data_IF_682658137123
#
_entry.id   IF_682658137123
#
_cell.length_a   1.000
_cell.length_b   1.000
_cell.length_c   1.000
_cell.angle_alpha   90.00
_cell.angle_beta   90.00
_cell.angle_gamma   90.00
#
_symmetry.space_group_name_H-M   'P 1'
#
loop_
_entity.id
_entity.type
_entity.pdbx_description
1 polymer ?
#
# COMPACT_ATOMS: atom_id res chain seq x y z
N UNK A 1 50.19 2.11 67.50
CA UNK A 1 48.98 1.91 68.50
C UNK A 1 47.48 1.15 68.11
N UNK A 2 47.31 -0.17 67.97
CA UNK A 2 45.88 -0.66 68.50
C UNK A 2 44.80 -0.15 68.09
N UNK A 3 44.32 -0.98 67.10
CA UNK A 3 43.02 -2.06 67.45
C UNK A 3 41.63 -1.02 67.13
N UNK A 4 40.65 -1.70 66.53
CA UNK A 4 40.10 -3.31 66.68
C UNK A 4 38.59 -2.58 66.22
N UNK A 5 38.13 -4.00 64.82
CA UNK A 5 37.01 -4.72 64.83
C UNK A 5 35.76 -4.17 65.17
N UNK A 6 34.52 -4.12 63.87
CA UNK A 6 33.56 -4.27 64.05
C UNK A 6 32.32 -3.22 63.24
N UNK A 7 31.57 -3.34 62.20
CA UNK A 7 30.79 -4.76 62.47
C UNK A 7 29.68 -4.24 60.87
N UNK A 8 29.99 -5.82 59.81
CA UNK A 8 28.79 -5.61 59.17
C UNK A 8 27.44 -5.44 59.87
N UNK A 9 26.59 -4.67 59.11
CA UNK A 9 25.37 -5.20 58.87
C UNK A 9 24.63 -4.70 57.50
N UNK A 10 24.27 -5.89 57.28
CA UNK A 10 23.91 -5.51 55.76
C UNK A 10 22.16 -4.84 56.12
N UNK A 11 22.28 -3.70 55.32
CA UNK A 11 20.78 -4.04 54.95
C UNK A 11 19.87 -3.86 53.40
N UNK A 12 19.63 -5.33 53.02
CA UNK A 12 19.45 -5.67 52.07
C UNK A 12 17.82 -4.98 51.44
N UNK A 13 18.15 -3.71 50.77
CA UNK A 13 17.41 -2.71 50.30
C UNK A 13 17.50 -3.15 48.43
N UNK A 14 16.40 -4.24 48.43
CA UNK A 14 15.34 -4.60 46.98
C UNK A 14 15.48 -3.48 46.15
N UNK A 15 16.52 -3.94 45.03
CA UNK A 15 16.02 -3.84 43.62
C UNK A 15 14.65 -3.52 43.02
N UNK A 16 14.20 -2.44 42.62
CA UNK A 16 12.64 -2.27 41.90
C UNK A 16 13.11 -1.84 40.97
N UNK A 17 13.73 -2.48 40.21
CA UNK A 17 13.58 -2.30 38.33
C UNK A 17 12.15 -1.50 38.26
N UNK A 18 12.82 0.00 37.84
CA UNK A 18 11.99 0.70 37.08
C UNK A 18 11.76 0.21 35.61
N UNK A 19 11.55 -0.91 35.27
CA UNK A 19 10.82 -0.80 33.98
C UNK A 19 9.88 0.07 33.74
N UNK A 20 9.60 1.23 33.55
CA UNK A 20 8.35 1.59 33.49
C UNK A 20 8.68 1.81 31.87
N UNK A 21 7.44 1.23 31.20
CA UNK A 21 7.53 0.93 30.15
C UNK A 21 7.56 1.54 28.85
N UNK A 22 8.49 1.27 27.97
CA UNK A 22 8.29 1.56 26.47
C UNK A 22 7.28 0.72 25.85
N UNK A 23 5.86 1.43 26.59
CA UNK A 23 4.45 1.18 25.96
C UNK A 23 4.45 2.54 25.42
N UNK A 24 5.00 1.95 23.60
CA UNK A 24 4.79 3.17 22.52
C UNK A 24 3.26 4.09 22.62
N UNK A 25 3.96 5.01 23.59
CA UNK A 25 2.54 5.76 23.38
C UNK A 25 1.91 6.26 22.52
N UNK A 26 0.57 5.67 22.48
CA UNK A 26 -0.28 6.20 21.33
C UNK A 26 -1.01 7.30 21.67
N UNK A 27 -0.09 8.02 21.21
CA UNK A 27 -0.50 9.97 21.23
C UNK A 27 -1.42 9.92 19.81
N UNK A 28 -2.81 9.43 20.95
CA UNK A 28 -3.88 10.06 20.46
C UNK A 28 -4.11 11.64 20.64
N UNK A 29 -3.20 12.45 19.17
CA UNK A 29 -3.51 13.85 19.02
C UNK A 29 -4.13 13.96 17.88
N UNK A 30 -5.05 13.97 18.07
CA UNK A 30 -6.60 14.31 17.14
C UNK A 30 -5.93 15.39 16.52
N UNK A 31 -5.11 15.60 15.40
CA UNK A 31 -5.03 16.83 14.77
C UNK A 31 -4.03 16.62 13.21
N UNK A 32 -4.92 14.99 12.82
CA UNK A 32 -3.78 14.61 12.04
C UNK A 32 -4.53 14.93 10.61
N UNK A 33 -4.17 15.72 9.69
CA UNK A 33 -4.84 15.47 8.27
C UNK A 33 -4.08 14.96 7.43
N UNK A 34 -4.35 14.82 6.29
CA UNK A 34 -3.76 14.00 4.91
C UNK A 34 -2.05 14.35 5.19
N UNK A 35 -2.15 15.75 5.24
CA UNK A 35 -0.64 16.58 5.21
C UNK A 35 0.21 16.03 6.55
N UNK A 36 -0.23 15.51 7.27
CA UNK A 36 0.55 14.49 8.53
C UNK A 36 0.78 13.06 8.26
N UNK A 37 0.01 12.50 7.15
CA UNK A 37 1.13 11.18 6.96
C UNK A 37 2.38 10.93 6.45
N UNK A 38 3.29 10.03 6.70
CA UNK A 38 4.39 10.12 6.51
C UNK A 38 4.59 10.67 4.95
N UNK A 39 4.93 10.32 4.61
CA UNK A 39 5.67 11.16 2.87
C UNK A 39 5.23 9.80 1.85
N UNK A 40 5.64 8.61 2.12
CA UNK A 40 5.16 7.38 1.68
C UNK A 40 3.99 6.62 2.70
N UNK A 41 3.07 6.89 3.05
CA UNK A 41 1.93 5.73 3.64
C UNK A 41 2.22 4.34 3.04
N UNK A 42 1.27 3.68 4.05
CA UNK A 42 0.99 2.45 3.75
C UNK A 42 2.83 1.37 3.42
N UNK A 43 3.59 1.80 4.83
CA UNK A 43 4.89 0.93 4.47
C UNK A 43 5.26 1.40 3.44
N UNK A 44 5.22 2.71 2.45
CA UNK A 44 6.19 3.67 1.25
C UNK A 44 5.75 2.71 -0.07
N UNK A 45 4.36 2.08 0.08
CA UNK A 45 3.67 1.86 -0.96
C UNK A 45 2.85 3.01 -1.97
N UNK A 46 2.32 4.23 -1.28
CA UNK A 46 1.71 4.77 -2.30
C UNK A 46 2.20 6.42 -1.88
N UNK A 47 2.67 7.48 -2.58
CA UNK A 47 3.26 8.74 -2.34
C UNK A 47 1.70 9.49 -1.41
N UNK A 48 2.24 10.39 -0.70
CA UNK A 48 1.28 10.92 0.09
C UNK A 48 -0.10 11.84 -0.31
N UNK A 49 0.96 12.70 -1.22
CA UNK A 49 0.60 13.72 -2.26
C UNK A 49 -0.40 13.03 -3.22
N UNK A 50 -0.49 11.78 -3.93
CA UNK A 50 -1.85 11.15 -4.39
C UNK A 50 -2.72 10.80 -3.85
N UNK A 51 -2.72 10.46 -2.46
CA UNK A 51 -3.90 10.38 -1.61
C UNK A 51 -4.63 11.79 -1.30
N UNK A 52 -3.71 12.69 -0.97
CA UNK A 52 -4.17 13.93 -0.83
C UNK A 52 -4.93 14.49 -1.97
N UNK A 53 -4.56 14.79 -3.37
CA UNK A 53 -5.16 14.73 -4.88
C UNK A 53 -6.59 14.21 -4.44
N UNK A 54 -6.92 12.36 -4.32
CA UNK A 54 -8.16 11.88 -4.47
C UNK A 54 -8.83 12.75 -3.31
N UNK A 55 -8.56 12.61 -1.87
CA UNK A 55 -9.17 12.66 -0.72
C UNK A 55 -9.28 14.46 -0.21
N UNK A 56 -10.73 14.84 0.23
CA UNK A 56 -10.90 15.90 0.65
C UNK A 56 -9.75 16.73 2.09
N UNK A 57 -9.72 17.05 2.45
CA UNK A 57 -8.88 17.93 3.70
C UNK A 57 -9.40 17.20 4.74
N UNK A 58 -9.02 16.36 5.68
CA UNK A 58 -9.63 16.26 6.92
C UNK A 58 -8.64 16.37 8.25
N UNK A 59 -9.00 16.06 9.28
CA UNK A 59 -8.19 16.21 10.45
C UNK A 59 -7.92 14.88 11.40
N UNK A 60 -8.12 13.87 10.26
CA UNK A 60 -7.78 12.39 10.84
C UNK A 60 -7.45 11.76 9.26
N UNK A 61 -6.06 11.02 9.56
CA UNK A 61 -6.14 10.20 8.46
C UNK A 61 -5.39 8.64 8.89
N UNK A 62 -6.17 7.70 8.40
CA UNK A 62 -5.23 6.21 9.10
C UNK A 62 -4.94 5.64 7.42
N UNK A 63 -4.02 4.65 7.34
CA UNK A 63 -2.80 4.00 6.98
C UNK A 63 -3.27 2.17 7.75
N UNK A 64 -3.65 1.35 7.10
CA UNK A 64 -2.96 -0.06 7.13
C UNK A 64 -3.05 -0.66 5.99
N UNK A 65 -1.82 -1.74 6.05
CA UNK A 65 -1.03 -2.24 5.18
C UNK A 65 -0.79 -3.90 5.91
N UNK A 66 -0.91 -4.60 5.02
CA UNK A 66 -0.83 -6.08 5.27
C UNK A 66 -0.50 -6.88 4.07
N UNK A 67 0.88 -7.14 4.34
CA UNK A 67 1.40 -8.09 3.47
C UNK A 67 1.43 -9.55 3.68
N UNK A 68 0.93 -10.49 2.96
CA UNK A 68 0.93 -12.07 3.43
C UNK A 68 2.09 -12.73 2.14
N UNK A 69 2.59 -13.74 3.02
CA UNK A 69 3.85 -14.86 2.19
C UNK A 69 3.38 -14.85 0.73
N UNK A 70 4.67 -14.87 -0.09
CA UNK A 70 5.03 -14.76 -1.07
C UNK A 70 4.18 -15.29 -2.68
N UNK A 71 3.86 -16.89 -1.68
CA UNK A 71 2.86 -18.13 -2.39
C UNK A 71 1.54 -17.07 -2.33
N UNK A 72 0.92 -16.48 -1.41
CA UNK A 72 -0.38 -15.97 -1.48
C UNK A 72 -0.42 -14.32 -1.42
N UNK A 73 0.40 -13.76 -1.45
CA UNK A 73 0.16 -12.27 -1.73
C UNK A 73 -0.53 -11.77 -1.64
N UNK A 74 -1.25 -11.61 -0.71
CA UNK A 74 -1.85 -10.57 -0.84
C UNK A 74 -1.38 -9.08 -0.37
N UNK A 75 -1.83 -7.79 -0.54
CA UNK A 75 -1.36 -6.50 0.02
C UNK A 75 -2.87 -5.52 -0.07
N UNK A 76 -2.85 -5.19 1.00
CA UNK A 76 -4.15 -4.02 1.14
C UNK A 76 -3.67 -2.26 1.50
N UNK A 77 -4.04 -1.24 1.32
CA UNK A 77 -3.69 -0.21 1.89
C UNK A 77 -5.28 0.97 1.56
N UNK A 78 -5.10 1.49 2.64
CA UNK A 78 -6.33 2.46 2.76
C UNK A 78 -5.53 3.59 3.27
N UNK A 79 -6.17 4.87 2.79
CA UNK A 79 -6.35 6.14 3.44
C UNK A 79 -7.42 6.57 3.47
N UNK A 80 -7.84 6.87 4.71
CA UNK A 80 -9.15 6.93 5.19
C UNK A 80 -9.08 9.10 5.61
N UNK A 81 -10.34 9.87 5.25
CA UNK A 81 -10.85 10.75 6.30
C UNK A 81 -11.60 10.48 7.09
N UNK A 82 -12.67 11.58 7.76
CA UNK A 82 -13.69 11.32 8.09
C UNK A 82 -14.82 10.84 7.73
N UNK A 83 -15.05 10.81 6.23
CA UNK A 83 -16.14 10.52 5.55
C UNK A 83 -15.58 9.53 4.00
N UNK A 84 -14.81 9.84 3.66
CA UNK A 84 -13.87 9.11 2.64
C UNK A 84 -12.58 7.92 2.56
N UNK A 85 -12.71 8.02 1.63
CA UNK A 85 -11.56 6.54 1.59
C UNK A 85 -11.15 6.59 0.18
N UNK A 86 -9.78 6.60 -0.27
CA UNK A 86 -8.93 6.10 -0.85
C UNK A 86 -8.29 4.57 -0.76
N UNK A 87 -8.90 3.36 -1.15
CA UNK A 87 -8.17 2.21 -1.05
C UNK A 87 -7.82 1.23 -2.18
N UNK A 88 -6.73 0.79 -1.71
CA UNK A 88 -6.70 -0.32 -3.01
C UNK A 88 -6.27 -1.94 -1.93
N UNK A 89 -6.31 -3.10 -3.56
CA UNK A 89 -5.84 -4.56 -2.22
C UNK A 89 -5.13 -4.83 -3.59
N UNK A 90 -4.09 -5.45 -3.33
CA UNK A 90 -2.88 -6.49 -4.09
C UNK A 90 -3.25 -7.88 -3.86
N UNK A 91 -3.34 -8.55 -4.61
CA UNK A 91 -3.69 -10.05 -4.64
C UNK A 91 -2.54 -10.98 -5.85
N UNK A 92 -2.37 -11.52 -5.59
CA UNK A 92 -1.22 -12.40 -6.69
C UNK A 92 -2.43 -13.46 -7.16
N UNK A 93 -2.06 -13.68 -8.40
CA UNK A 93 -3.08 -14.80 -8.98
C UNK A 93 -2.64 -15.52 -10.37
N UNK A 94 -3.14 -16.33 -11.23
CA UNK A 94 -2.79 -17.13 -11.98
C UNK A 94 -3.00 -16.39 -13.80
N UNK A 95 -3.86 -15.65 -13.31
CA UNK A 95 -3.61 -14.97 -14.98
C UNK A 95 -2.90 -14.31 -16.13
N UNK A 96 -3.27 -14.49 -17.11
CA UNK A 96 -2.66 -13.85 -17.73
C UNK A 96 -3.31 -12.62 -18.28
N UNK A 97 -2.96 -11.43 -19.01
CA UNK A 97 -3.40 -10.64 -19.34
C UNK A 97 -4.63 -10.67 -20.52
N UNK A 98 -4.59 -11.52 -20.99
CA UNK A 98 -5.48 -11.96 -22.16
C UNK A 98 -6.64 -12.52 -21.27
N UNK A 99 -6.91 -13.41 -20.45
CA UNK A 99 -7.74 -14.04 -19.61
C UNK A 99 -8.06 -12.67 -18.28
N UNK A 100 -7.63 -11.91 -17.88
CA UNK A 100 -7.24 -10.66 -17.25
C UNK A 100 -8.31 -9.71 -17.65
N UNK A 101 -8.17 -9.61 -19.11
CA UNK A 101 -9.08 -8.57 -20.11
C UNK A 101 -10.25 -8.44 -20.19
N UNK A 102 -10.15 -10.31 -20.88
CA UNK A 102 -11.17 -10.82 -21.02
C UNK A 102 -12.44 -10.65 -19.62
N UNK A 103 -12.13 -10.76 -18.35
CA UNK A 103 -12.80 -11.01 -17.19
C UNK A 103 -13.46 -9.63 -17.03
N UNK A 104 -12.56 -8.29 -17.65
CA UNK A 104 -12.94 -7.41 -17.04
C UNK A 104 -13.49 -6.27 -19.09
N UNK A 105 -13.93 -7.11 -19.08
CA UNK A 105 -14.81 -6.68 -20.77
C UNK A 105 -15.67 -5.94 -20.49
N UNK A 106 -16.60 -6.02 -19.55
CA UNK A 106 -18.07 -5.41 -19.20
C UNK A 106 -17.34 -4.02 -19.01
N UNK A 107 -16.33 -4.43 -17.71
CA UNK A 107 -15.53 -2.73 -17.18
C UNK A 107 -15.39 -1.73 -18.70
N UNK A 108 -14.98 -2.09 -19.51
CA UNK A 108 -14.49 -1.39 -20.97
C UNK A 108 -15.80 -0.91 -21.85
N UNK A 109 -17.01 -1.72 -21.69
CA UNK A 109 -18.33 -1.28 -22.18
C UNK A 109 -19.05 -0.73 -21.78
N UNK A 110 -18.44 -0.31 -20.18
CA UNK A 110 -19.13 0.96 -19.52
C UNK A 110 -18.39 1.95 -19.39
N UNK A 111 -17.34 2.23 -20.42
CA UNK A 111 -16.61 2.92 -20.36
C UNK A 111 -15.40 3.33 -19.80
N UNK A 112 -14.76 2.30 -19.22
CA UNK A 112 -13.31 2.28 -18.20
C UNK A 112 -12.35 2.51 -19.79
N UNK A 113 -11.34 3.23 -19.08
CA UNK A 113 -10.48 3.88 -20.12
C UNK A 113 -8.92 2.81 -20.15
N UNK A 114 -8.70 2.08 -20.95
CA UNK A 114 -7.85 1.65 -20.79
C UNK A 114 -6.03 2.31 -21.17
N UNK A 115 -5.39 2.12 -20.21
CA UNK A 115 -4.01 2.83 -20.17
C UNK A 115 -3.14 1.91 -19.24
N UNK A 116 -2.49 1.97 -20.29
CA UNK A 116 -0.98 0.66 -20.37
C UNK A 116 0.32 1.28 -20.55
N UNK A 117 1.37 1.10 -19.79
CA UNK A 117 2.52 1.27 -19.70
C UNK A 117 3.59 -0.03 -20.18
N UNK A 118 3.68 0.17 -21.38
CA UNK A 118 4.74 -1.70 -20.94
C UNK A 118 3.78 -2.91 -21.15
N UNK A 119 4.09 -3.50 -19.70
CA UNK A 119 3.77 -4.62 -19.37
C UNK A 119 2.84 -4.43 -18.41
N UNK A 120 2.71 -2.83 -17.68
CA UNK A 120 1.36 -2.62 -16.62
C UNK A 120 -0.02 -2.50 -17.61
N UNK A 121 -0.72 -3.18 -17.48
CA UNK A 121 -1.98 -2.60 -18.04
C UNK A 121 -2.91 -2.37 -16.87
N UNK A 122 -3.69 -1.43 -17.22
CA UNK A 122 -4.45 -0.59 -16.23
C UNK A 122 -5.98 -0.41 -16.89
N UNK A 123 -6.76 -0.04 -16.27
CA UNK A 123 -8.38 0.16 -16.66
C UNK A 123 -8.61 1.33 -15.95
N UNK A 124 -8.98 2.42 -15.92
CA UNK A 124 -9.28 3.69 -15.33
C UNK A 124 -10.90 3.75 -15.15
N UNK A 125 -11.51 3.49 -14.04
CA UNK A 125 -13.28 3.61 -14.37
C UNK A 125 -13.08 5.15 -13.44
N UNK A 126 -14.46 5.73 -13.60
CA UNK A 126 -14.97 6.95 -12.87
C UNK A 126 -14.44 6.66 -11.09
N UNK A 127 -14.41 6.61 -10.66
CA UNK A 127 -13.95 5.96 -8.65
C UNK A 127 -13.45 4.67 -8.22
N UNK A 128 -12.67 3.49 -9.64
CA UNK A 128 -12.12 2.68 -9.39
C UNK A 128 -11.10 2.40 -10.70
N UNK A 129 -10.13 1.80 -9.95
CA UNK A 129 -8.78 1.13 -11.19
C UNK A 129 -8.52 0.10 -10.86
N UNK A 130 -8.52 -1.10 -12.33
CA UNK A 130 -7.80 -2.05 -12.23
C UNK A 130 -6.48 -2.09 -12.94
N UNK A 131 -5.07 -3.06 -12.57
CA UNK A 131 -4.28 -3.25 -12.82
C UNK A 131 -4.19 -4.89 -12.89
N UNK A 132 -3.19 -5.11 -14.03
CA UNK A 132 -2.45 -5.90 -14.09
C UNK A 132 -0.88 -5.68 -14.29
N UNK A 133 -0.38 -6.73 -13.88
CA UNK A 133 1.11 -6.92 -14.07
C UNK A 133 1.40 -8.34 -13.93
N UNK A 134 2.91 -8.67 -14.85
CA UNK A 134 2.90 -10.19 -15.25
C UNK A 134 3.82 -10.34 -13.88
N UNK A 135 3.41 -11.41 -13.29
CA UNK A 135 4.88 -11.84 -12.05
C UNK A 135 5.16 -13.13 -12.08
N UNK A 136 6.41 -13.58 -12.54
CA UNK A 136 6.85 -14.80 -11.99
C UNK A 136 7.59 -14.80 -11.02
N UNK A 137 7.74 -15.39 -9.82
CA UNK A 137 8.87 -15.45 -8.96
C UNK A 137 10.21 -16.24 -8.81
N UNK A 138 10.72 -15.44 -8.25
CA UNK A 138 12.22 -16.04 -8.89
C UNK A 138 12.87 -17.50 -8.17
N UNK A 139 12.06 -17.76 -7.23
CA UNK A 139 12.60 -19.11 -6.29
C UNK A 139 11.49 -20.34 -6.54
N UNK A 140 10.77 -20.32 -8.05
CA UNK A 140 9.80 -21.55 -8.16
C UNK A 140 11.17 -22.63 -8.84
N UNK A 141 11.42 -23.37 -8.46
CA UNK A 141 12.52 -24.58 -9.18
C UNK A 141 11.76 -25.15 -10.12
N UNK A 142 12.58 -25.61 -11.09
CA UNK A 142 12.78 -25.32 -12.63
C UNK A 142 11.48 -26.98 -13.08
N UNK A 143 9.87 -26.23 -12.67
CA UNK A 143 9.27 -27.34 -13.33
C UNK A 143 7.39 -26.71 -12.60
N UNK A 144 7.72 -25.85 -11.89
CA UNK A 144 5.86 -24.91 -11.72
C UNK A 144 6.25 -23.55 -12.80
N UNK A 145 6.25 -23.47 -13.80
CA UNK A 145 6.36 -22.13 -14.29
C UNK A 145 4.95 -21.77 -14.61
N UNK A 146 4.08 -21.79 -13.61
CA UNK A 146 2.40 -21.62 -13.14
C UNK A 146 2.66 -19.76 -13.65
N UNK A 147 2.51 -19.38 -14.24
CA UNK A 147 1.88 -17.53 -14.98
C UNK A 147 1.18 -17.24 -13.70
N UNK A 148 2.02 -16.91 -12.59
CA UNK A 148 2.01 -15.87 -11.72
C UNK A 148 1.59 -14.37 -12.28
N UNK A 149 0.66 -13.13 -11.68
CA UNK A 149 0.34 -12.08 -12.13
C UNK A 149 0.02 -11.41 -10.59
N UNK A 150 0.12 -10.05 -10.91
CA UNK A 150 -0.82 -9.03 -9.42
C UNK A 150 -1.65 -8.56 -9.72
N UNK A 151 -2.73 -8.92 -9.69
CA UNK A 151 -3.94 -8.05 -9.72
C UNK A 151 -4.23 -7.09 -8.68
N UNK A 152 -4.62 -5.55 -9.19
CA UNK A 152 -5.03 -4.62 -8.43
C UNK A 152 -6.15 -4.41 -8.06
N UNK A 153 -7.04 -3.60 -7.40
CA UNK A 153 -8.08 -3.13 -7.59
C UNK A 153 -7.92 -1.72 -6.45
N UNK A 154 -8.07 -0.82 -6.97
CA UNK A 154 -8.20 0.68 -6.14
C UNK A 154 -9.52 1.35 -6.16
N UNK A 155 -10.08 1.50 -5.15
CA UNK A 155 -11.66 2.59 -5.52
C UNK A 155 -10.95 4.20 -4.64
N UNK A 156 -12.03 5.07 -4.56
CA UNK A 156 -12.68 6.02 -3.92
C UNK A 156 -14.01 5.33 -3.17
N UNK A 157 -14.24 6.23 -2.20
CA UNK A 157 -15.15 5.60 -1.45
C UNK A 157 -15.93 7.01 -1.02
N UNK A 158 -16.76 7.94 -0.56
CA UNK A 158 -17.30 9.11 -0.11
C UNK A 158 -16.83 10.43 -1.32
N UNK A 159 -16.61 11.58 -0.60
CA UNK A 159 -16.11 13.05 -1.14
C UNK A 159 -14.83 12.84 -1.98
N UNK A 160 -14.47 13.53 -2.90
CA UNK A 160 -13.29 13.22 -3.28
C UNK A 160 -13.00 14.79 -4.01
N UNK A 161 -11.75 15.33 -3.85
CA UNK A 161 -11.54 16.78 -4.17
C UNK A 161 -11.34 16.97 -5.67
N UNK A 162 -11.15 15.92 -6.45
CA UNK A 162 -11.09 15.89 -7.83
C UNK A 162 -12.44 14.65 -7.90
N UNK A 163 -12.47 15.40 -10.33
CA UNK A 163 -13.30 14.98 -10.51
C UNK A 163 -13.12 14.14 -11.69
N UNK A 164 -14.27 13.38 -12.45
CA UNK A 164 -13.99 13.39 -13.70
C UNK A 164 -12.43 12.21 -14.25
N UNK A 165 -11.16 12.88 -15.05
CA UNK A 165 -10.71 12.50 -15.83
C UNK A 165 -9.96 12.53 -14.58
N UNK A 166 -9.30 13.71 -14.16
CA UNK A 166 -8.39 13.86 -13.09
C UNK A 166 -8.24 12.58 -11.85
N UNK A 167 -10.08 12.35 -11.28
CA UNK A 167 -9.97 11.28 -10.40
C UNK A 167 -9.82 9.67 -10.93
N UNK A 168 -9.90 9.86 -12.08
CA UNK A 168 -9.70 8.44 -12.96
C UNK A 168 -8.15 8.72 -12.70
N UNK A 169 -7.68 9.03 -13.15
CA UNK A 169 -5.89 9.32 -12.87
C UNK A 169 -5.20 9.07 -11.73
N UNK A 170 -6.08 9.71 -10.59
CA UNK A 170 -5.47 9.65 -9.45
C UNK A 170 -5.71 8.44 -8.94
N UNK A 171 -6.75 7.53 -9.03
CA UNK A 171 -7.42 6.58 -8.53
C UNK A 171 -6.21 5.22 -9.54
N UNK A 172 -6.15 5.34 -10.46
CA UNK A 172 -5.09 4.84 -11.62
C UNK A 172 -3.76 4.46 -11.11
N UNK A 173 -2.90 5.67 -10.76
CA UNK A 173 -1.81 6.53 -10.17
C UNK A 173 -1.87 5.35 -8.99
N UNK A 174 -2.73 5.76 -8.26
CA UNK A 174 -2.73 4.74 -6.57
C UNK A 174 -2.37 3.03 -6.91
N UNK A 175 -3.22 2.63 -7.82
CA UNK A 175 -2.95 1.28 -8.01
C UNK A 175 -1.83 1.01 -8.27
N UNK A 176 -1.33 1.64 -9.61
CA UNK A 176 -0.43 1.18 -9.98
C UNK A 176 1.19 1.64 -8.93
N UNK A 177 1.45 2.34 -8.18
CA UNK A 177 1.43 2.64 -7.16
C UNK A 177 2.03 1.15 -6.01
N UNK A 178 0.69 0.42 -5.61
CA UNK A 178 0.50 -0.35 -5.11
C UNK A 178 1.26 -1.32 -5.64
N UNK A 179 0.97 -1.89 -7.20
CA UNK A 179 1.29 -3.08 -7.70
C UNK A 179 2.74 -2.92 -8.04
N UNK A 180 3.45 -1.65 -7.96
CA UNK A 180 4.62 -1.37 -7.98
C UNK A 180 5.83 -2.24 -6.25
N UNK A 181 5.04 -1.21 -5.56
CA UNK A 181 5.33 -2.41 -4.16
C UNK A 181 5.00 -3.43 -3.63
N UNK A 182 4.00 -3.72 -4.22
CA UNK A 182 4.15 -5.62 -4.09
C UNK A 182 4.84 -6.47 -5.34
N UNK A 183 5.34 -5.87 -6.26
CA UNK A 183 6.24 -6.56 -6.94
C UNK A 183 7.14 -6.77 -6.56
N UNK A 184 7.61 -5.68 -5.89
CA UNK A 184 9.18 -5.69 -5.06
C UNK A 184 9.57 -6.20 -4.09
N UNK A 185 7.98 -6.53 -3.27
CA UNK A 185 7.77 -7.18 -1.83
C UNK A 185 7.62 -8.89 -2.42
N UNK A 186 6.92 -9.09 -3.37
CA UNK A 186 6.44 -10.32 -3.65
C UNK A 186 8.09 -11.08 -4.78
N UNK A 187 9.28 -10.64 -5.01
CA UNK A 187 10.73 -11.02 -5.46
C UNK A 187 10.24 -11.28 -6.93
N UNK A 188 9.19 -10.48 -7.25
CA UNK A 188 8.97 -11.20 -8.65
C UNK A 188 10.26 -10.85 -9.28
N UNK A 189 10.88 -11.76 -9.97
CA UNK A 189 12.11 -12.19 -11.05
C UNK A 189 12.04 -11.67 -12.46
N UNK A 190 11.14 -11.34 -13.14
CA UNK A 190 11.31 -10.38 -14.20
C UNK A 190 11.59 -9.25 -13.56
N UNK A 191 12.50 -8.13 -14.76
CA UNK A 191 12.61 -7.20 -14.48
C UNK A 191 12.23 -6.10 -15.35
N UNK A 192 10.61 -5.92 -15.07
CA UNK A 192 9.66 -4.99 -15.72
C UNK A 192 10.17 -3.33 -15.46
N UNK A 193 9.92 -2.68 -16.15
CA UNK A 193 9.70 -1.14 -16.26
C UNK A 193 8.76 -0.59 -15.58
N UNK A 194 8.34 -0.45 -14.43
CA UNK A 194 7.07 0.36 -13.41
C UNK A 194 7.31 1.83 -14.17
N UNK A 195 6.21 2.80 -14.79
CA UNK A 195 6.32 3.81 -15.06
C UNK A 195 6.40 4.39 -13.33
N UNK A 196 6.85 5.88 -13.56
CA UNK A 196 6.87 7.07 -12.71
C UNK A 196 5.46 7.21 -12.41
N UNK A 197 4.87 7.54 -13.79
CA UNK A 197 3.19 7.39 -13.90
C UNK A 197 2.97 7.37 -15.20
N UNK A 198 1.19 6.74 -14.75
CA UNK A 198 0.64 5.94 -15.82
C UNK A 198 0.64 7.18 -16.80
N UNK A 199 0.23 7.09 -18.28
CA UNK A 199 0.25 8.10 -19.25
C UNK A 199 -1.20 9.31 -18.63
N UNK A 200 -0.94 9.99 -19.40
CA UNK A 200 -2.33 11.11 -18.74
C UNK A 200 -3.62 10.89 -19.84
N UNK A 201 -4.70 10.57 -19.21
CA UNK A 201 -5.75 10.29 -19.92
C UNK A 201 -6.32 11.33 -20.38
N UNK A 202 -6.44 11.69 -21.52
CA UNK A 202 -7.70 12.38 -22.19
C UNK A 202 -6.08 13.34 -22.92
N UNK A 203 -5.02 13.31 -23.06
CA UNK A 203 -3.86 13.29 -24.03
C UNK A 203 -3.78 12.49 -25.26
N UNK A 204 -4.46 12.85 -26.14
CA UNK A 204 -4.27 12.66 -27.49
C UNK A 204 -3.82 13.47 -28.56
#
# INVERSE_FOLDING_TARGET
>A
MRTVTGKRTAVAGTARAVMAGAVFGYVEVFTKGIDRLPEKPCGGAVDRGLAADALPSARKAEERGKLTSPDDLFFSCYVRTDDSIVSGEVQAGRATEATWQEAHRSDREDGAVPVSAGEVKALALPTRARVYVPCAPRRTEAGAKERRCLTVRARTIGETRLHGTALRQVVAGFACQMARHAYEAGECGETIAFPGELPRLGSN
#
